data_IF_123585041029
#
_entry.id   IF_123585041029
#
_cell.length_a   1.000
_cell.length_b   1.000
_cell.length_c   1.000
_cell.angle_alpha   90.00
_cell.angle_beta   90.00
_cell.angle_gamma   90.00
#
_symmetry.space_group_name_H-M   'P 1'
#
loop_
_entity.id
_entity.type
_entity.pdbx_description
1 polymer ?
#
# COMPACT_ATOMS: atom_id res chain seq x y z
N UNK A 1 8.46 6.32 -19.85
CA UNK A 1 8.53 4.82 -20.87
C UNK A 1 8.05 4.93 -21.76
N UNK A 2 8.83 5.14 -23.21
CA UNK A 2 8.30 4.87 -24.51
C UNK A 2 7.37 4.26 -24.68
N UNK A 3 6.17 4.77 -25.38
CA UNK A 3 4.84 3.46 -25.74
C UNK A 3 5.55 2.13 -26.47
N UNK A 4 6.81 2.00 -26.88
CA UNK A 4 7.14 1.19 -27.12
C UNK A 4 7.95 0.20 -26.26
N UNK A 5 8.80 0.68 -25.33
CA UNK A 5 9.20 -0.25 -24.19
C UNK A 5 7.95 -0.55 -23.09
N UNK A 6 6.99 -0.16 -23.00
CA UNK A 6 6.01 -0.45 -22.23
C UNK A 6 5.55 -1.77 -23.04
N UNK A 7 4.97 -1.72 -24.59
CA UNK A 7 4.45 -2.36 -25.59
C UNK A 7 5.73 -3.87 -24.89
N UNK A 8 6.89 -3.55 -25.24
CA UNK A 8 8.17 -5.36 -25.20
C UNK A 8 7.79 -5.72 -23.42
N UNK A 9 7.54 -4.37 -22.20
CA UNK A 9 7.52 -4.92 -21.32
C UNK A 9 5.99 -5.90 -20.80
N UNK A 10 5.23 -5.61 -21.37
CA UNK A 10 3.84 -5.89 -21.48
C UNK A 10 4.04 -7.52 -22.35
N UNK A 11 4.72 -7.40 -23.32
CA UNK A 11 4.62 -9.15 -24.18
C UNK A 11 5.56 -9.84 -23.31
N UNK A 12 7.13 -9.20 -22.98
CA UNK A 12 7.56 -9.94 -21.95
C UNK A 12 6.76 -11.02 -20.35
N UNK A 13 5.97 -9.93 -19.82
CA UNK A 13 4.54 -10.67 -18.73
C UNK A 13 4.08 -11.61 -19.53
N UNK A 14 3.11 -11.45 -20.59
CA UNK A 14 2.62 -12.21 -21.26
C UNK A 14 3.63 -13.88 -21.40
N UNK A 15 4.75 -13.56 -22.15
CA UNK A 15 5.16 -14.77 -22.25
C UNK A 15 5.96 -15.44 -21.17
N UNK A 16 6.09 -14.82 -20.22
CA UNK A 16 6.32 -15.41 -18.86
C UNK A 16 5.22 -16.23 -18.26
N UNK A 17 4.40 -15.80 -18.40
CA UNK A 17 2.75 -16.31 -17.90
C UNK A 17 3.14 -17.62 -18.78
N UNK A 18 2.86 -17.24 -20.10
CA UNK A 18 2.47 -18.89 -20.75
C UNK A 18 3.37 -19.95 -20.62
N UNK A 19 5.19 -19.32 -20.67
CA UNK A 19 5.70 -20.44 -20.39
C UNK A 19 5.22 -20.99 -18.50
N UNK A 20 5.04 -20.15 -17.79
CA UNK A 20 4.95 -21.13 -16.84
C UNK A 20 3.33 -21.64 -16.74
N UNK A 21 2.29 -21.23 -17.49
CA UNK A 21 1.32 -22.30 -18.20
C UNK A 21 1.18 -23.68 -18.65
N UNK A 22 2.60 -23.78 -19.61
CA UNK A 22 3.15 -24.37 -19.98
C UNK A 22 4.37 -25.48 -19.02
N UNK A 23 4.63 -24.96 -18.36
CA UNK A 23 5.39 -26.11 -17.19
C UNK A 23 4.53 -26.73 -16.40
N UNK A 24 3.40 -25.80 -15.81
CA UNK A 24 2.13 -26.56 -15.25
C UNK A 24 1.90 -27.51 -15.85
N UNK A 25 1.46 -27.19 -16.66
CA UNK A 25 0.88 -28.77 -17.87
C UNK A 25 1.79 -29.61 -17.83
N UNK A 26 3.20 -29.46 -18.46
CA UNK A 26 4.02 -30.60 -18.39
C UNK A 26 4.17 -31.14 -16.61
N UNK A 27 4.13 -30.65 -15.88
CA UNK A 27 4.49 -31.01 -14.46
C UNK A 27 3.00 -31.97 -13.98
N UNK A 28 1.73 -31.70 -14.19
CA UNK A 28 0.51 -32.04 -14.11
C UNK A 28 0.86 -33.65 -15.15
N UNK A 29 0.46 -33.75 -16.11
CA UNK A 29 0.54 -34.98 -16.81
C UNK A 29 1.90 -35.67 -16.82
N UNK A 30 3.41 -35.09 -16.86
CA UNK A 30 4.33 -36.52 -16.24
C UNK A 30 5.32 -36.40 -15.24
N UNK A 31 4.89 -35.42 -14.08
CA UNK A 31 5.37 -34.96 -13.09
C UNK A 31 4.73 -35.47 -12.14
N UNK A 32 3.10 -35.45 -11.85
CA UNK A 32 2.66 -36.41 -10.58
C UNK A 32 2.50 -34.97 -9.99
N UNK A 33 2.24 -33.82 -10.78
CA UNK A 33 1.98 -32.31 -9.87
C UNK A 33 2.96 -31.69 -9.21
N UNK A 34 4.14 -32.32 -8.92
CA UNK A 34 5.14 -32.22 -8.16
C UNK A 34 5.27 -30.58 -8.42
N UNK A 35 5.49 -29.51 -7.42
CA UNK A 35 5.79 -27.83 -6.90
C UNK A 35 4.46 -27.37 -7.24
N UNK A 36 2.81 -28.14 -8.36
CA UNK A 36 2.05 -27.73 -8.64
C UNK A 36 1.27 -27.84 -7.25
N UNK A 37 1.28 -28.75 -6.86
CA UNK A 37 0.24 -28.97 -5.19
C UNK A 37 1.19 -28.88 -4.11
N UNK A 38 0.39 -28.98 -2.76
CA UNK A 38 1.45 -28.48 -1.78
C UNK A 38 2.19 -29.97 -1.32
N UNK A 39 3.72 -29.33 -1.78
CA UNK A 39 4.59 -30.70 -1.46
C UNK A 39 5.63 -30.17 -0.48
N UNK A 40 6.17 -31.32 0.55
CA UNK A 40 6.19 -31.32 2.03
C UNK A 40 8.35 -30.82 1.83
N UNK A 41 8.64 -29.40 1.90
CA UNK A 41 10.00 -29.13 1.29
C UNK A 41 11.19 -29.69 2.05
N UNK A 42 10.53 -30.59 3.65
CA UNK A 42 11.13 -31.12 4.26
C UNK A 42 12.02 -32.75 3.48
N UNK A 43 11.10 -33.69 2.68
CA UNK A 43 11.12 -34.24 1.97
C UNK A 43 11.47 -34.46 0.67
N UNK A 44 11.79 -32.95 -0.02
CA UNK A 44 11.97 -32.84 -1.37
C UNK A 44 13.46 -33.16 -1.79
N UNK A 45 13.34 -34.05 -3.03
CA UNK A 45 14.66 -34.26 -3.33
C UNK A 45 14.51 -33.95 -4.90
N UNK A 46 15.15 -32.92 -5.65
CA UNK A 46 14.81 -32.75 -7.18
C UNK A 46 15.35 -33.78 -8.04
N UNK A 47 14.83 -33.68 -9.24
CA UNK A 47 14.09 -34.44 -9.99
C UNK A 47 14.26 -34.00 -11.37
N UNK A 48 14.99 -34.35 -12.36
CA UNK A 48 15.76 -33.39 -13.97
C UNK A 48 13.84 -33.50 -14.16
N UNK A 49 13.20 -34.27 -13.71
CA UNK A 49 11.71 -33.37 -14.32
C UNK A 49 10.72 -32.22 -13.80
N UNK A 50 11.45 -31.61 -12.51
CA UNK A 50 11.15 -30.97 -12.15
C UNK A 50 12.21 -29.04 -12.65
N UNK A 51 12.78 -29.47 -12.99
CA UNK A 51 13.70 -28.42 -14.54
C UNK A 51 12.64 -27.27 -14.69
N UNK A 52 11.46 -27.60 -15.62
CA UNK A 52 10.55 -26.81 -16.71
C UNK A 52 10.36 -25.58 -15.11
N UNK A 53 9.48 -26.24 -14.31
CA UNK A 53 8.60 -25.67 -13.02
C UNK A 53 9.63 -24.51 -12.47
N UNK A 54 11.15 -24.79 -11.72
CA UNK A 54 11.89 -24.10 -11.25
C UNK A 54 12.33 -23.19 -12.02
N UNK A 55 12.57 -23.66 -13.44
CA UNK A 55 13.37 -22.61 -13.85
C UNK A 55 11.89 -21.06 -14.58
N UNK A 56 10.65 -21.67 -14.83
CA UNK A 56 9.65 -20.65 -15.01
C UNK A 56 9.47 -20.21 -13.96
N UNK A 57 9.28 -20.67 -12.61
CA UNK A 57 9.47 -19.92 -11.23
C UNK A 57 10.79 -19.27 -11.24
N UNK A 58 11.85 -19.20 -11.42
CA UNK A 58 12.88 -18.68 -11.21
C UNK A 58 13.21 -16.75 -12.36
N UNK A 59 12.27 -17.51 -13.62
CA UNK A 59 11.96 -16.24 -14.51
C UNK A 59 11.06 -15.24 -14.39
N UNK A 60 9.81 -16.04 -13.17
CA UNK A 60 8.67 -15.54 -12.90
C UNK A 60 9.21 -14.20 -11.90
N UNK A 61 10.75 -14.49 -10.58
CA UNK A 61 10.66 -14.18 -9.72
C UNK A 61 11.58 -13.17 -10.12
N UNK A 62 12.23 -13.38 -11.37
CA UNK A 62 13.01 -11.90 -11.78
C UNK A 62 12.54 -11.01 -12.42
N UNK A 63 11.30 -11.49 -13.36
CA UNK A 63 10.36 -10.53 -13.97
C UNK A 63 9.64 -9.40 -12.87
N UNK A 64 9.24 -10.19 -11.74
CA UNK A 64 8.97 -9.32 -10.84
C UNK A 64 9.50 -8.25 -10.07
N UNK A 65 10.82 -8.75 -10.02
CA UNK A 65 11.80 -7.44 -9.11
C UNK A 65 12.10 -6.36 -10.44
N UNK A 66 12.13 -6.54 -11.48
CA UNK A 66 12.26 -5.81 -12.75
C UNK A 66 11.35 -4.77 -12.43
N UNK A 67 9.66 -5.17 -12.60
CA UNK A 67 8.66 -4.75 -12.34
C UNK A 67 8.91 -4.03 -11.75
N UNK A 68 9.12 -4.27 -10.19
CA UNK A 68 9.59 -3.24 -9.39
C UNK A 68 10.64 -2.10 -8.86
N UNK A 69 11.55 -2.66 -9.58
CA UNK A 69 12.42 -1.55 -9.95
C UNK A 69 12.03 -0.09 -10.85
N UNK A 70 10.73 -0.86 -11.83
CA UNK A 70 10.61 0.30 -13.01
C UNK A 70 9.26 1.16 -12.41
N UNK A 71 8.62 0.51 -11.34
CA UNK A 71 7.41 1.09 -10.59
C UNK A 71 8.14 2.18 -10.01
N UNK A 72 9.25 1.72 -8.98
CA UNK A 72 10.06 2.63 -8.42
C UNK A 72 10.93 3.72 -8.83
N UNK A 73 11.41 3.42 -9.85
CA UNK A 73 12.15 4.47 -11.00
C UNK A 73 11.11 5.71 -11.25
N UNK A 74 9.85 5.18 -11.66
CA UNK A 74 9.01 5.62 -12.72
C UNK A 74 8.22 6.77 -11.72
N UNK A 75 8.36 6.49 -10.18
CA UNK A 75 7.50 7.38 -9.17
C UNK A 75 8.80 8.57 -8.72
N UNK A 76 10.19 7.65 -8.55
CA UNK A 76 11.44 8.83 -8.69
C UNK A 76 11.40 9.76 -9.96
N UNK A 77 11.44 9.44 -11.46
CA UNK A 77 10.94 10.50 -11.79
C UNK A 77 10.20 11.26 -12.02
N UNK A 78 9.37 10.91 -11.60
CA UNK A 78 7.98 11.91 -11.82
C UNK A 78 8.42 13.31 -10.66
N UNK A 79 8.63 12.74 -9.84
CA UNK A 79 9.48 14.34 -9.22
C UNK A 79 9.64 15.27 -9.69
N UNK A 80 10.43 15.15 -10.45
CA UNK A 80 11.30 15.96 -11.65
C UNK A 80 10.51 16.98 -12.40
N UNK A 81 9.43 17.06 -12.91
CA UNK A 81 8.63 17.30 -13.51
C UNK A 81 8.08 18.45 -12.51
N UNK A 82 8.46 19.40 -12.88
CA UNK A 82 8.33 21.10 -12.36
C UNK A 82 7.19 21.69 -12.73
N UNK A 83 6.42 21.07 -12.24
CA UNK A 83 4.91 21.69 -12.51
C UNK A 83 4.48 23.14 -12.14
N UNK A 84 4.96 23.95 -12.33
CA UNK A 84 4.71 25.46 -11.69
C UNK A 84 3.15 25.31 -11.27
N UNK A 85 2.39 24.51 -11.02
CA UNK A 85 0.60 24.65 -10.77
C UNK A 85 1.08 23.16 -10.02
N UNK A 86 0.05 23.32 -8.60
CA UNK A 86 -0.43 21.85 -7.73
C UNK A 86 -1.25 21.25 -8.69
N UNK A 87 -1.23 19.79 -9.18
CA UNK A 87 -1.83 19.02 -9.43
C UNK A 87 -3.31 19.01 -9.15
N UNK A 88 -3.83 19.13 -10.17
CA UNK A 88 -5.58 19.20 -10.33
C UNK A 88 -6.06 17.83 -10.08
N UNK A 89 -6.32 18.10 -8.70
CA UNK A 89 -6.81 16.64 -8.15
C UNK A 89 -8.70 16.78 -7.82
N UNK A 90 -9.47 16.10 -8.70
CA UNK A 90 -10.99 16.32 -8.25
C UNK A 90 -11.13 15.83 -6.54
N UNK A 91 -11.78 16.99 -6.11
CA UNK A 91 -12.23 17.15 -4.67
C UNK A 91 -12.98 15.93 -4.38
N UNK A 92 -13.93 15.37 -5.53
CA UNK A 92 -14.55 13.85 -5.12
C UNK A 92 -13.83 12.47 -4.98
N UNK A 93 -12.55 12.89 -4.82
CA UNK A 93 -11.27 11.70 -4.35
C UNK A 93 -11.61 11.36 -3.21
N UNK A 94 -11.91 12.75 -2.44
CA UNK A 94 -12.55 12.98 -0.74
C UNK A 94 -13.25 11.54 -0.16
N UNK A 95 -14.30 11.42 -1.03
CA UNK A 95 -15.91 10.55 -0.93
C UNK A 95 -15.23 8.92 -0.98
N UNK A 96 -13.63 8.65 -1.47
CA UNK A 96 -12.91 7.64 -0.98
C UNK A 96 -13.08 7.12 0.25
N UNK A 97 -13.08 8.38 1.19
CA UNK A 97 -12.77 8.38 2.37
C UNK A 97 -14.00 7.35 3.36
N UNK A 98 -14.81 7.64 2.59
CA UNK A 98 -16.14 6.50 3.54
C UNK A 98 -15.54 4.88 3.40
N UNK A 99 -14.77 4.66 1.84
CA UNK A 99 -14.71 3.44 2.52
C UNK A 99 -14.25 2.94 4.03
N UNK A 100 -12.92 3.78 4.69
CA UNK A 100 -12.81 3.39 6.01
C UNK A 100 -14.30 3.10 6.64
N UNK A 101 -15.68 3.35 6.31
CA UNK A 101 -16.09 2.19 7.38
C UNK A 101 -16.00 0.68 7.25
N UNK A 102 -15.64 0.33 6.33
CA UNK A 102 -15.21 -1.44 5.56
C UNK A 102 -14.23 -1.35 6.91
N UNK A 103 -13.97 -0.59 7.54
CA UNK A 103 -13.34 -0.68 9.00
C UNK A 103 -13.75 -2.01 9.85
N UNK A 104 -15.14 -0.98 10.35
CA UNK A 104 -16.04 -2.03 11.38
C UNK A 104 -16.29 -3.15 10.75
N UNK A 105 -16.63 -3.58 9.61
CA UNK A 105 -16.59 -5.18 9.28
C UNK A 105 -15.31 -5.95 10.00
N UNK A 106 -14.15 -5.71 10.30
CA UNK A 106 -13.02 -6.17 11.10
C UNK A 106 -13.77 -6.98 11.79
N UNK A 107 -14.77 -6.47 12.82
CA UNK A 107 -15.55 -7.07 14.62
C UNK A 107 -16.10 -8.26 13.78
N UNK A 108 -17.72 -8.10 12.90
CA UNK A 108 -17.40 -9.33 12.29
C UNK A 108 -16.72 -10.37 11.41
N UNK A 109 -16.00 -9.98 10.80
CA UNK A 109 -14.88 -11.01 10.29
C UNK A 109 -14.04 -11.58 11.41
N UNK A 110 -13.43 -10.99 12.33
CA UNK A 110 -12.80 -11.28 13.29
C UNK A 110 -13.33 -12.39 14.33
N UNK A 111 -14.26 -12.30 14.67
CA UNK A 111 -15.49 -13.10 15.22
C UNK A 111 -15.95 -14.89 14.53
N UNK A 112 -15.60 -14.60 13.13
CA UNK A 112 -15.86 -15.99 12.71
C UNK A 112 -14.17 -16.42 12.17
N UNK A 113 -13.54 -15.70 11.91
CA UNK A 113 -11.88 -16.30 10.97
C UNK A 113 -11.09 -15.46 11.64
N UNK A 114 -11.14 -15.07 12.77
CA UNK A 114 -10.00 -14.49 13.54
C UNK A 114 -9.03 -13.41 12.87
N UNK A 115 -9.41 -12.99 11.48
CA UNK A 115 -8.61 -11.95 10.67
C UNK A 115 -9.28 -10.74 10.41
N UNK A 116 -7.59 -10.29 11.28
CA UNK A 116 -7.17 -8.76 11.36
C UNK A 116 -7.67 -7.74 9.93
N UNK A 117 -7.38 -8.24 8.96
CA UNK A 117 -6.96 -7.61 7.66
C UNK A 117 -8.48 -6.62 7.27
N UNK A 118 -9.58 -6.72 7.57
CA UNK A 118 -10.60 -5.60 7.89
C UNK A 118 -10.10 -4.45 7.88
N UNK A 119 -9.57 -4.21 9.56
CA UNK A 119 -9.24 -3.32 10.07
C UNK A 119 -8.45 -2.22 9.36
N UNK A 120 -7.60 -2.63 8.50
CA UNK A 120 -6.56 -2.05 7.50
C UNK A 120 -7.46 -1.10 7.07
N UNK A 121 -8.98 -1.09 6.59
CA UNK A 121 -9.53 -0.15 6.02
C UNK A 121 -10.24 0.85 6.56
N UNK A 122 -9.72 1.23 7.91
CA UNK A 122 -9.90 2.50 8.42
C UNK A 122 -8.70 3.52 8.03
N UNK A 123 -7.62 3.26 7.00
CA UNK A 123 -6.18 3.81 6.40
C UNK A 123 -7.55 5.05 5.81
N UNK A 124 -8.36 4.73 5.19
CA UNK A 124 -9.08 4.77 4.17
C UNK A 124 -9.63 6.17 4.37
N UNK A 125 -9.60 6.50 5.81
CA UNK A 125 -10.38 7.86 5.99
C UNK A 125 -9.42 8.98 5.86
N UNK A 126 -8.16 8.70 5.94
CA UNK A 126 -6.84 9.53 5.20
C UNK A 126 -7.27 10.13 4.16
N UNK A 127 -7.96 9.62 2.85
CA UNK A 127 -8.99 10.41 1.60
C UNK A 127 -9.66 11.00 1.77
N UNK A 128 -10.14 11.35 3.40
CA UNK A 128 -11.10 12.94 3.03
C UNK A 128 -10.03 13.89 2.97
N UNK A 129 -8.34 14.12 3.72
CA UNK A 129 -7.63 14.82 2.59
C UNK A 129 -7.53 15.37 1.24
N UNK A 130 -8.36 14.06 0.20
CA UNK A 130 -8.09 14.56 -0.74
C UNK A 130 -8.82 15.84 -1.41
N UNK A 131 -10.32 16.04 -0.38
CA UNK A 131 -10.69 17.04 -0.34
C UNK A 131 -10.52 18.71 -0.30
N UNK A 132 -9.60 18.58 0.66
CA UNK A 132 -8.45 20.06 1.23
C UNK A 132 -7.66 20.28 -0.14
N UNK A 133 -7.33 18.52 -0.40
CA UNK A 133 -6.27 18.87 -1.52
C UNK A 133 -6.48 19.55 -3.29
N UNK A 134 -8.07 19.04 -3.15
CA UNK A 134 -8.94 19.38 -4.78
C UNK A 134 -8.91 20.89 -4.45
N UNK A 135 -9.75 21.66 -3.41
CA UNK A 135 -9.82 22.77 -2.86
C UNK A 135 -8.77 23.75 -3.24
N UNK A 136 -7.05 23.00 -2.97
CA UNK A 136 -6.18 23.93 -3.34
C UNK A 136 -5.19 23.92 -5.03
N UNK A 137 -6.27 23.00 -5.78
CA UNK A 137 -6.36 22.87 -7.04
C UNK A 137 -5.97 23.87 -7.89
N UNK A 138 -4.67 23.91 -9.13
CA UNK A 138 -4.45 24.95 -9.91
C UNK A 138 -3.96 26.35 -9.24
N UNK A 139 -3.64 26.38 -7.99
CA UNK A 139 -2.62 27.23 -7.65
C UNK A 139 -1.05 27.18 -7.95
N UNK A 140 -0.67 28.05 -7.68
CA UNK A 140 0.51 28.52 -8.07
C UNK A 140 1.56 27.75 -7.16
N UNK A 141 2.58 26.44 -7.27
CA UNK A 141 3.30 26.11 -6.10
C UNK A 141 4.76 26.86 -6.12
N UNK A 142 4.81 28.21 -5.80
CA UNK A 142 5.73 29.14 -4.78
C UNK A 142 6.31 28.46 -4.04
N UNK A 143 7.53 28.88 -3.41
CA UNK A 143 8.65 28.38 -2.38
C UNK A 143 7.54 29.15 -0.67
N UNK A 144 6.78 29.67 -0.55
CA UNK A 144 6.20 29.73 0.52
C UNK A 144 4.90 28.61 0.44
N UNK A 145 4.43 28.05 -0.33
CA UNK A 145 3.65 26.46 -0.77
C UNK A 145 4.24 25.48 -0.32
N UNK A 146 5.60 25.42 -0.99
CA UNK A 146 6.61 23.92 -0.08
C UNK A 146 6.64 24.02 1.00
N UNK A 147 7.33 25.41 1.41
CA UNK A 147 7.51 25.94 3.41
C UNK A 147 5.83 25.39 4.16
N UNK A 148 4.40 25.65 4.02
CA UNK A 148 3.67 25.40 4.41
C UNK A 148 3.53 24.20 3.83
N UNK A 149 3.59 23.45 3.11
CA UNK A 149 3.32 22.01 3.20
C UNK A 149 4.26 21.65 4.00
N UNK A 150 5.55 21.45 3.81
CA UNK A 150 6.46 20.79 4.71
C UNK A 150 5.46 21.07 6.21
N UNK A 151 5.37 22.42 7.04
CA UNK A 151 4.57 22.50 8.04
C UNK A 151 4.07 21.81 7.85
N UNK A 152 3.20 21.69 7.76
CA UNK A 152 1.46 20.97 7.46
C UNK A 152 1.67 19.57 7.72
N UNK A 153 3.03 19.10 7.10
CA UNK A 153 3.45 17.69 7.14
C UNK A 153 3.83 17.48 8.49
N UNK A 154 4.56 18.45 8.95
CA UNK A 154 5.25 18.27 10.58
C UNK A 154 4.53 18.10 11.43
N UNK A 155 3.84 19.14 11.39
CA UNK A 155 2.72 19.72 12.45
C UNK A 155 2.00 17.71 12.71
N UNK A 156 1.28 17.64 11.06
CA UNK A 156 0.30 16.51 11.31
C UNK A 156 1.34 15.10 11.84
N UNK A 157 2.50 14.86 11.63
CA UNK A 157 3.21 14.37 12.30
C UNK A 157 3.48 13.97 13.48
N UNK A 158 3.75 15.62 14.00
CA UNK A 158 3.94 15.43 15.22
C UNK A 158 2.86 15.09 16.25
N UNK A 159 1.57 15.45 15.76
CA UNK A 159 0.27 15.36 16.27
C UNK A 159 0.22 13.46 16.50
N UNK A 160 0.23 13.21 15.08
CA UNK A 160 0.19 11.39 15.18
C UNK A 160 0.98 10.76 15.97
N UNK A 161 2.63 11.27 16.30
CA UNK A 161 3.51 10.65 17.18
C UNK A 161 3.23 10.87 18.42
N UNK A 162 2.44 12.09 18.91
CA UNK A 162 2.25 12.07 20.63
C UNK A 162 1.00 11.66 20.50
N UNK A 163 0.04 10.85 19.69
CA UNK A 163 -1.14 10.15 20.38
C UNK A 163 -0.36 8.39 19.79
N UNK A 164 0.31 8.07 19.22
CA UNK A 164 1.26 7.27 19.19
C UNK A 164 2.07 6.33 20.38
N UNK A 165 2.58 7.62 20.78
CA UNK A 165 3.35 7.72 22.03
C UNK A 165 2.47 7.46 23.78
N UNK A 166 1.64 7.92 23.28
CA UNK A 166 0.12 7.95 24.37
C UNK A 166 -0.07 5.88 24.16
N UNK A 167 -0.59 5.90 22.94
CA UNK A 167 -1.20 4.39 22.60
C UNK A 167 0.00 3.35 23.15
N UNK A 168 1.58 3.57 22.72
CA UNK A 168 2.72 2.13 23.18
C UNK A 168 2.44 2.38 25.10
N UNK A 169 2.34 3.56 25.52
CA UNK A 169 1.93 3.91 27.02
C UNK A 169 0.84 3.16 27.64
N UNK A 170 -0.14 3.25 26.89
CA UNK A 170 -0.86 2.33 27.40
C UNK A 170 -1.17 1.15 27.03
N UNK A 171 -0.90 0.33 25.65
CA UNK A 171 -0.69 -0.92 26.01
C UNK A 171 0.74 -1.37 26.99
N UNK A 172 1.40 -0.88 27.48
CA UNK A 172 2.94 -0.88 28.18
C UNK A 172 2.11 -1.43 29.51
N UNK A 173 1.18 -0.42 30.01
CA UNK A 173 0.28 -0.25 31.25
C UNK A 173 -0.61 -1.98 31.75
N UNK A 174 -0.74 -2.40 30.33
CA UNK A 174 -1.43 -3.67 30.87
C UNK A 174 -3.18 -3.50 30.67
N UNK A 175 -3.42 -2.92 29.42
CA UNK A 175 -4.82 -2.44 29.68
C UNK A 175 -5.09 -3.78 28.67
N UNK A 176 -4.75 -4.93 28.20
CA UNK A 176 -5.37 -6.25 28.12
C UNK A 176 -4.64 -7.12 27.97
N UNK A 177 -3.61 -7.07 29.45
CA UNK A 177 -2.91 -8.32 30.27
C UNK A 177 -3.35 -9.45 29.93
N UNK A 178 -5.25 -9.78 29.83
CA UNK A 178 -5.24 -10.86 29.75
C UNK A 178 -6.14 -11.70 28.72
N UNK A 179 -5.46 -11.10 27.49
CA UNK A 179 -5.90 -11.27 26.08
C UNK A 179 -5.45 -10.54 24.82
N UNK A 180 -4.52 -11.54 24.39
CA UNK A 180 -3.66 -10.89 23.36
C UNK A 180 -4.39 -10.64 22.27
N UNK A 181 -5.05 -11.40 21.65
CA UNK A 181 -5.60 -11.06 20.40
C UNK A 181 -6.45 -9.56 20.73
N UNK A 182 -6.87 -9.04 21.98
CA UNK A 182 -7.36 -7.93 22.16
C UNK A 182 -6.20 -6.44 21.49
N UNK A 183 -5.05 -7.59 21.95
CA UNK A 183 -3.88 -6.30 21.83
C UNK A 183 -3.31 -6.32 20.68
N UNK A 184 -3.59 -7.31 19.58
CA UNK A 184 -3.53 -6.63 18.45
C UNK A 184 -4.54 -6.59 17.52
N UNK A 185 -5.80 -6.87 17.54
CA UNK A 185 -6.74 -5.76 17.15
C UNK A 185 -6.58 -4.43 17.45
N UNK A 186 -6.24 -3.88 18.64
CA UNK A 186 -6.30 -2.61 19.17
C UNK A 186 -5.29 -2.04 18.40
N UNK A 187 -3.76 -2.61 18.53
CA UNK A 187 -2.90 -2.21 17.70
C UNK A 187 -3.07 -1.96 16.16
N UNK A 188 -3.80 -2.45 15.69
CA UNK A 188 -4.02 -2.67 14.22
C UNK A 188 -4.97 -1.60 13.77
N UNK A 189 -6.18 -1.20 14.73
CA UNK A 189 -7.22 -0.14 14.92
C UNK A 189 -6.42 1.24 14.82
N UNK A 190 -5.64 0.80 15.68
CA UNK A 190 -4.89 2.43 16.03
C UNK A 190 -3.78 2.78 15.56
N UNK A 191 -3.01 1.63 14.72
CA UNK A 191 -2.40 2.27 14.10
C UNK A 191 -2.71 2.47 12.53
N UNK A 192 -3.71 2.49 12.25
CA UNK A 192 -4.44 2.38 10.81
C UNK A 192 -4.89 3.91 11.10
N UNK A 193 -5.81 4.08 12.13
CA UNK A 193 -6.44 5.66 12.49
C UNK A 193 -5.06 6.63 12.79
N UNK A 194 -4.02 6.19 13.25
CA UNK A 194 -3.26 7.40 13.35
C UNK A 194 -2.72 7.66 11.92
N UNK A 195 -2.36 6.35 11.07
CA UNK A 195 -2.06 6.99 9.50
C UNK A 195 -3.35 7.23 9.03
N UNK A 196 -4.62 7.62 9.14
CA UNK A 196 -5.44 8.41 8.08
C UNK A 196 -5.58 9.27 8.46
N UNK A 197 -5.49 9.44 9.89
CA UNK A 197 -5.59 11.08 10.93
C UNK A 197 -4.39 11.94 10.05
N UNK A 198 -2.90 11.17 10.03
CA UNK A 198 -1.76 12.07 9.38
C UNK A 198 -2.32 12.23 7.89
N UNK A 199 -2.74 11.54 7.17
CA UNK A 199 -2.74 12.24 5.84
C UNK A 199 -3.50 12.97 5.66
N UNK A 200 -5.22 12.73 6.30
CA UNK A 200 -5.97 13.79 6.34
C UNK A 200 -5.79 15.30 6.61
N UNK A 201 -5.00 14.70 8.32
CA UNK A 201 -4.36 16.58 8.72
C UNK A 201 -3.05 17.22 8.25
N UNK A 202 -2.74 16.63 7.80
CA UNK A 202 -1.50 16.97 6.52
C UNK A 202 -2.22 17.96 5.64
N UNK A 203 -3.04 17.42 5.42
CA UNK A 203 -3.87 18.16 3.56
C UNK A 203 -4.99 19.35 3.90
N UNK A 204 -5.52 19.21 5.15
CA UNK A 204 -6.06 19.89 5.86
C UNK A 204 -5.38 20.96 6.38
N UNK A 205 -4.29 20.77 7.05
CA UNK A 205 -3.85 22.38 7.75
C UNK A 205 -2.76 22.89 6.47
N UNK A 206 -2.30 22.35 5.39
CA UNK A 206 -1.84 23.12 4.47
C UNK A 206 -3.11 23.84 3.83
N UNK A 207 -3.93 23.43 3.74
CA UNK A 207 -4.93 24.32 3.14
C UNK A 207 -5.50 25.30 4.54
N UNK A 208 -5.26 24.96 5.60
CA UNK A 208 -5.44 26.07 6.66
C UNK A 208 -4.78 26.99 6.50
N UNK A 209 -3.22 27.03 5.96
CA UNK A 209 -1.86 27.87 6.41
C UNK A 209 -2.66 28.80 4.91
N UNK A 210 -2.76 27.86 3.62
CA UNK A 210 -2.87 28.46 2.51
C UNK A 210 -4.01 29.60 2.34
N UNK A 211 -5.30 29.34 3.26
CA UNK A 211 -6.63 30.26 3.44
C UNK A 211 -6.00 31.18 4.34
N UNK A 212 -5.54 31.13 5.42
CA UNK A 212 -5.28 32.13 6.67
C UNK A 212 -3.89 33.48 5.80
N UNK A 213 -2.98 33.46 4.74
CA UNK A 213 -2.10 33.69 4.12
C UNK A 213 -2.76 35.40 3.24
N UNK A 214 -4.19 34.72 2.98
CA UNK A 214 -4.44 35.59 2.71
C UNK A 214 -5.95 36.70 2.98
#
# INVERSE_FOLDING_TARGET
>A
MSKKTIKYFVLGGIAVVLMLLCSIGYSVLFNQSRLVEPTDFNTYHFIIQDTPMVLSGLFLFLYVIVLIYQIVKAIASKKTNDNQHTRTISPKLGYLGFAGFMGFSGFLTYSIDHTLFPFIFFTFFGFFGFFYEGKLSNILRDELFILNEKKAELSAYKIGFIILFFMIWLIGMGLFRNNTEWIAIFMVITVSCIYALVLFLSKYLLYRYETKEY
#
